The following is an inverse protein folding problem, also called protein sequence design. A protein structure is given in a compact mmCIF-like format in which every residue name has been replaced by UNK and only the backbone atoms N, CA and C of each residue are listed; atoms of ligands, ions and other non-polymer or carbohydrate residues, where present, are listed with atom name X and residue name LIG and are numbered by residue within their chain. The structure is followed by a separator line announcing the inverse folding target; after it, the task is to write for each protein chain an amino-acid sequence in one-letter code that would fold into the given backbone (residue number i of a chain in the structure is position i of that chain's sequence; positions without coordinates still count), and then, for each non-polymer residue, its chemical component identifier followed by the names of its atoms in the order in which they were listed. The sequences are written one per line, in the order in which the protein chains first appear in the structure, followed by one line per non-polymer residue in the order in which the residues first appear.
data_IF_708621296302
#
_entry.id   IF_708621296302
#
_cell.length_a   1.000
_cell.length_b   1.000
_cell.length_c   1.000
_cell.angle_alpha   90.00
_cell.angle_beta   90.00
_cell.angle_gamma   90.00
#
_symmetry.space_group_name_H-M   'P 1'
#
loop_
_entity.id
_entity.type
_entity.pdbx_description
1 polymer ?
#
# COMPACT_ATOMS: atom_id res chain seq x y z
N UNK A 1 -3.90 3.90 61.01
CA UNK A 1 -2.70 3.93 60.30
C UNK A 1 -2.41 3.01 59.36
N UNK A 2 -2.70 3.46 57.98
CA UNK A 2 -3.50 2.31 56.67
C UNK A 2 -1.68 2.37 56.01
N UNK A 3 -0.68 1.56 56.16
CA UNK A 3 0.40 0.86 55.71
C UNK A 3 0.30 0.98 54.02
N UNK A 4 0.74 1.87 53.43
CA UNK A 4 0.51 2.24 52.07
C UNK A 4 2.10 1.27 51.64
N UNK A 5 1.49 0.25 50.70
CA UNK A 5 2.69 -0.76 50.34
C UNK A 5 3.08 0.26 49.04
N UNK A 6 3.81 0.74 49.31
CA UNK A 6 3.96 1.54 47.57
C UNK A 6 6.32 0.81 47.19
N UNK A 7 6.37 0.35 46.10
CA UNK A 7 7.08 0.35 45.65
C UNK A 7 8.38 1.60 46.37
N UNK A 8 9.56 0.81 46.74
CA UNK A 8 10.61 1.63 47.16
C UNK A 8 11.67 2.77 46.33
N UNK A 9 12.12 3.20 46.59
CA UNK A 9 12.38 3.66 45.47
C UNK A 9 14.45 2.89 45.05
N UNK A 10 14.67 2.44 45.97
CA UNK A 10 15.73 1.58 45.29
C UNK A 10 15.25 0.20 44.34
N UNK A 11 14.06 -0.28 44.24
CA UNK A 11 13.44 -1.18 43.57
C UNK A 11 13.42 -0.56 42.25
N UNK A 12 12.44 0.54 42.33
CA UNK A 12 12.12 0.89 40.90
C UNK A 12 13.51 1.73 40.18
N UNK A 13 14.47 2.01 40.99
CA UNK A 13 15.74 2.04 40.34
C UNK A 13 16.48 1.76 39.60
N UNK A 14 16.54 -0.50 40.28
CA UNK A 14 17.01 -1.38 39.65
C UNK A 14 16.44 -1.70 38.46
N UNK A 15 14.78 -1.95 38.61
CA UNK A 15 14.51 -1.90 37.56
C UNK A 15 14.27 -1.36 36.18
N UNK A 16 14.37 0.22 36.57
CA UNK A 16 15.02 1.32 35.17
C UNK A 16 16.23 0.73 34.70
N UNK A 17 16.94 1.07 35.55
CA UNK A 17 18.49 0.46 34.97
C UNK A 17 18.38 -0.86 34.03
N UNK A 18 18.15 -1.83 34.29
CA UNK A 18 17.76 -3.18 33.83
C UNK A 18 17.05 -2.87 32.73
N UNK A 19 15.93 -2.74 32.42
CA UNK A 19 14.93 -2.31 31.86
C UNK A 19 15.87 -1.32 30.42
N UNK A 20 16.31 -0.49 30.46
CA UNK A 20 17.02 0.03 30.15
C UNK A 20 18.40 0.13 29.29
N UNK A 21 19.10 -0.86 29.75
CA UNK A 21 20.29 -1.56 29.37
C UNK A 21 19.56 -2.46 28.11
N UNK A 22 18.79 -3.48 28.40
CA UNK A 22 18.21 -4.53 27.79
C UNK A 22 17.25 -3.93 26.51
N UNK A 23 16.63 -3.11 26.45
CA UNK A 23 15.94 -1.88 25.83
C UNK A 23 17.06 -1.50 24.65
N UNK A 24 18.16 -0.73 25.35
CA UNK A 24 18.82 -0.30 24.58
C UNK A 24 20.04 -1.32 23.41
N UNK A 25 19.52 -2.83 23.52
CA UNK A 25 20.39 -3.81 22.65
C UNK A 25 19.72 -4.37 21.83
N UNK A 26 17.93 -4.66 22.62
CA UNK A 26 17.09 -5.29 21.51
C UNK A 26 16.30 -4.05 20.81
N UNK A 27 15.75 -2.78 21.09
CA UNK A 27 15.00 -1.78 20.36
C UNK A 27 15.75 -2.05 19.09
N UNK A 28 16.97 -1.25 18.61
CA UNK A 28 17.75 -1.54 17.42
C UNK A 28 17.55 -2.64 16.42
N UNK A 29 17.77 -3.93 17.50
CA UNK A 29 18.18 -5.17 16.51
C UNK A 29 16.07 -5.34 15.69
N UNK A 30 15.44 -5.62 17.13
CA UNK A 30 14.25 -5.45 16.23
C UNK A 30 13.90 -4.84 15.34
N UNK A 31 14.03 -3.25 15.41
CA UNK A 31 13.66 -2.21 13.93
C UNK A 31 14.37 -2.67 12.60
N UNK A 32 16.02 -2.69 13.24
CA UNK A 32 16.82 -3.53 11.73
C UNK A 32 16.36 -4.51 10.92
N UNK A 33 16.05 -6.04 12.25
CA UNK A 33 15.30 -6.43 11.37
C UNK A 33 14.08 -6.67 10.50
N UNK A 34 13.28 -5.49 11.77
CA UNK A 34 11.58 -5.15 10.11
C UNK A 34 12.04 -4.35 9.39
N UNK A 35 12.87 -3.51 9.65
CA UNK A 35 13.09 -2.84 8.12
C UNK A 35 13.35 -3.84 7.19
N UNK A 36 14.33 -4.64 6.69
CA UNK A 36 14.63 -5.35 5.59
C UNK A 36 13.59 -5.89 5.11
N UNK A 37 12.50 -6.56 6.32
CA UNK A 37 11.32 -7.23 5.16
C UNK A 37 10.22 -6.35 4.71
N UNK A 38 10.52 -5.04 5.74
CA UNK A 38 9.43 -4.08 4.75
C UNK A 38 10.02 -3.11 3.67
N UNK A 39 11.15 -3.20 3.25
CA UNK A 39 11.38 -2.96 2.00
C UNK A 39 11.50 -3.70 1.19
N UNK A 40 11.63 -4.97 1.68
CA UNK A 40 11.11 -5.86 0.49
C UNK A 40 9.54 -6.17 0.02
N UNK A 41 8.88 -6.16 0.99
CA UNK A 41 7.47 -6.45 0.61
C UNK A 41 6.85 -4.89 0.35
N UNK A 42 7.29 -3.41 0.90
CA UNK A 42 6.80 -2.83 -0.30
C UNK A 42 7.30 -2.86 -1.26
N UNK A 43 8.45 -2.82 -1.79
CA UNK A 43 9.23 -2.93 -3.11
C UNK A 43 8.11 -4.08 -4.34
N UNK A 44 7.97 -5.39 -3.34
CA UNK A 44 7.40 -6.28 -4.42
C UNK A 44 5.77 -5.84 -4.38
N UNK A 45 5.07 -4.96 -3.10
CA UNK A 45 3.91 -4.09 -3.91
C UNK A 45 3.67 -2.51 -4.47
N UNK A 46 5.02 -2.36 -4.62
CA UNK A 46 4.91 -1.42 -5.72
C UNK A 46 5.26 -1.92 -7.13
N UNK A 47 5.97 -2.69 -7.03
CA UNK A 47 5.82 -3.43 -8.86
C UNK A 47 4.52 -4.49 -8.52
N UNK A 48 3.80 -4.98 -7.88
CA UNK A 48 2.59 -5.18 -7.77
C UNK A 48 1.75 -4.50 -8.58
N UNK A 49 1.80 -3.55 -8.26
CA UNK A 49 0.74 -2.17 -8.26
C UNK A 49 0.78 -1.38 -10.15
N UNK A 50 2.08 -1.49 -9.70
CA UNK A 50 2.65 -0.86 -11.28
C UNK A 50 2.27 -1.90 -12.33
N UNK A 51 2.72 -2.87 -11.92
CA UNK A 51 1.99 -4.56 -13.03
C UNK A 51 0.71 -4.33 -13.16
N UNK A 52 -0.12 -4.35 -12.29
CA UNK A 52 -1.73 -4.36 -12.38
C UNK A 52 -2.27 -2.43 -13.26
N UNK A 53 -0.99 -1.67 -13.12
CA UNK A 53 -1.55 -0.35 -13.53
C UNK A 53 -1.04 -0.82 -15.09
N UNK A 54 -0.39 -1.10 -15.15
CA UNK A 54 0.23 -1.31 -16.88
C UNK A 54 -0.86 -2.47 -17.14
N UNK A 55 -1.30 -3.12 -17.11
CA UNK A 55 -2.31 -4.09 -17.54
C UNK A 55 -3.41 -3.46 -17.49
N UNK A 56 -3.99 -2.54 -16.71
CA UNK A 56 -4.83 -1.94 -16.96
C UNK A 56 -4.92 -0.69 -17.47
N UNK A 57 -3.77 0.09 -17.92
CA UNK A 57 -3.59 0.90 -19.16
C UNK A 57 -3.17 0.04 -20.34
N UNK A 58 -2.89 -0.82 -20.47
CA UNK A 58 -2.69 -1.52 -21.57
C UNK A 58 -4.30 -2.27 -22.01
N UNK A 59 -5.91 -2.64 -20.82
CA UNK A 59 -6.67 -2.80 -21.11
C UNK A 59 -7.87 -1.76 -21.52
N UNK A 60 -7.24 -0.36 -21.23
CA UNK A 60 -7.80 0.94 -21.23
C UNK A 60 -7.49 1.16 -22.48
N UNK A 61 -6.12 1.26 -23.09
CA UNK A 61 -5.58 1.47 -24.61
C UNK A 61 -5.63 0.05 -25.21
N UNK A 62 -6.53 -0.45 -25.24
CA UNK A 62 -6.83 -1.53 -26.02
C UNK A 62 -7.81 -0.33 -26.82
N UNK A 63 -7.13 0.06 -27.89
CA UNK A 63 -7.72 1.02 -28.78
C UNK A 63 -8.41 0.41 -29.56
N UNK A 64 -9.58 0.36 -29.53
CA UNK A 64 -10.58 -0.59 -30.30
C UNK A 64 -10.10 -0.53 -32.19
N UNK A 65 -9.14 -0.66 -32.60
CA UNK A 65 -9.05 -0.81 -33.87
C UNK A 65 -9.76 -1.33 -34.94
N UNK A 66 -10.41 -2.26 -34.09
CA UNK A 66 -11.87 -2.89 -34.97
C UNK A 66 -12.97 -2.13 -35.20
N UNK A 67 -13.00 -1.32 -34.68
CA UNK A 67 -14.63 -0.13 -34.30
C UNK A 67 -13.95 0.91 -35.70
N UNK A 68 -12.42 1.14 -35.70
CA UNK A 68 -11.66 2.21 -37.16
C UNK A 68 -11.60 1.54 -38.08
N UNK A 69 -11.92 0.34 -38.95
CA UNK A 69 -12.28 0.17 -40.49
C UNK A 69 -14.36 0.18 -40.47
N UNK A 70 -14.82 0.28 -39.52
CA UNK A 70 -16.17 0.83 -39.56
C UNK A 70 -16.56 1.91 -39.49
N UNK A 71 -16.42 2.60 -40.75
CA UNK A 71 -16.42 4.02 -41.37
C UNK A 71 -17.55 3.87 -41.17
N UNK A 72 -18.33 4.98 -40.19
CA UNK A 72 -20.15 5.48 -40.33
C UNK A 72 -20.78 5.16 -41.28
N UNK A 73 -21.04 4.29 -41.73
CA UNK A 73 -22.01 4.03 -42.80
C UNK A 73 -23.40 5.00 -42.63
N UNK A 74 -22.94 6.03 -43.23
CA UNK A 74 -24.70 7.01 -43.64
C UNK A 74 -25.72 6.18 -44.17
N UNK A 75 -26.44 5.54 -43.20
CA UNK A 75 -27.81 4.80 -43.75
C UNK A 75 -28.35 5.76 -44.51
N UNK A 76 -28.46 6.04 -45.53
CA UNK A 76 -29.36 6.59 -46.73
C UNK A 76 -30.80 6.49 -46.61
N UNK A 77 -31.36 6.98 -45.78
CA UNK A 77 -32.80 7.01 -44.74
C UNK A 77 -32.72 7.00 -43.98
N UNK A 78 -32.30 8.16 -43.08
CA UNK A 78 -32.94 8.98 -42.16
C UNK A 78 -32.89 8.82 -40.46
N UNK A 79 -31.96 8.15 -40.10
CA UNK A 79 -32.05 7.93 -38.95
C UNK A 79 -30.50 7.80 -38.06
N UNK A 80 -29.93 9.06 -37.93
CA UNK A 80 -28.31 9.41 -37.30
C UNK A 80 -29.06 9.94 -36.36
N UNK A 81 -28.49 9.13 -34.84
CA UNK A 81 -27.31 10.24 -33.64
C UNK A 81 -27.30 9.23 -32.61
N UNK A 82 -26.71 7.96 -32.47
CA UNK A 82 -26.47 7.40 -31.32
C UNK A 82 -25.30 6.33 -31.63
N UNK A 83 -23.89 6.99 -32.15
CA UNK A 83 -22.39 6.92 -31.91
C UNK A 83 -22.50 7.79 -30.69
N UNK A 84 -21.92 7.47 -29.98
CA UNK A 84 -21.25 8.51 -28.42
C UNK A 84 -22.46 8.53 -27.38
N UNK A 85 -22.42 7.61 -26.84
CA UNK A 85 -22.71 7.91 -25.14
C UNK A 85 -22.30 6.11 -24.52
N UNK A 86 -21.78 6.27 -24.00
CA UNK A 86 -20.88 5.97 -23.00
C UNK A 86 -19.61 5.48 -22.58
N UNK A 87 -19.20 5.57 -21.81
CA UNK A 87 -18.78 6.27 -20.08
C UNK A 87 -18.76 7.41 -20.44
#
# INVERSE_FOLDING_TARGET
MTKRFGFTLAEVLITLGIIGVVAAMTIPTLIANTNSAKFRSQFKKSLSTLNQAGLMAQAQYDFDYAGADTACKEATGGRQSWCYSKP
#
